data_IF_038429465065
#
_entry.id   IF_038429465065
#
_cell.length_a   1.000
_cell.length_b   1.000
_cell.length_c   1.000
_cell.angle_alpha   90.00
_cell.angle_beta   90.00
_cell.angle_gamma   90.00
#
_symmetry.space_group_name_H-M   'P 1'
#
loop_
_entity.id
_entity.type
_entity.pdbx_description
1 polymer ?
#
# COMPACT_ATOMS: atom_id res chain seq x y z
N UNK A 1 7.07 31.01 -12.99
CA UNK A 1 5.83 31.15 -13.00
C UNK A 1 5.64 30.05 -11.77
N UNK A 2 4.80 30.27 -11.05
CA UNK A 2 3.66 29.38 -10.10
C UNK A 2 2.96 28.48 -10.99
N UNK A 3 2.64 27.16 -11.11
CA UNK A 3 1.31 26.46 -11.57
C UNK A 3 0.37 25.99 -10.45
N UNK A 4 -0.66 26.32 -10.23
CA UNK A 4 -1.72 26.46 -9.47
C UNK A 4 -3.00 25.79 -9.76
N UNK A 5 -3.75 24.83 -9.30
CA UNK A 5 -4.81 24.17 -9.82
C UNK A 5 -5.15 23.20 -9.24
N UNK A 6 -6.30 22.34 -9.50
CA UNK A 6 -6.88 21.19 -8.73
C UNK A 6 -6.51 19.65 -9.59
N UNK A 7 -7.08 18.55 -9.03
CA UNK A 7 -6.59 17.15 -9.60
C UNK A 7 -8.25 16.67 -10.08
N UNK A 8 -8.83 17.72 -10.15
CA UNK A 8 -9.97 16.59 -11.01
C UNK A 8 -10.05 17.70 -12.21
N UNK A 9 -9.12 18.94 -12.48
CA UNK A 9 -8.75 19.21 -13.99
C UNK A 9 -7.56 19.21 -14.42
N UNK A 10 -6.44 18.33 -13.37
CA UNK A 10 -5.39 17.94 -13.95
C UNK A 10 -4.57 16.92 -13.41
N UNK A 11 -5.12 15.98 -13.73
CA UNK A 11 -4.34 14.62 -12.63
C UNK A 11 -3.14 14.87 -12.63
N UNK A 12 -2.83 14.24 -11.24
CA UNK A 12 -1.58 13.90 -10.61
C UNK A 12 -0.19 13.35 -11.86
N UNK A 13 -0.51 12.18 -12.36
CA UNK A 13 0.20 11.88 -13.56
C UNK A 13 0.49 12.78 -14.52
N UNK A 14 -0.54 13.58 -15.28
CA UNK A 14 -0.59 14.79 -16.31
C UNK A 14 0.47 15.96 -15.62
N UNK A 15 0.42 16.13 -14.37
CA UNK A 15 1.29 17.15 -13.86
C UNK A 15 2.52 16.81 -13.45
N UNK A 16 2.87 15.56 -13.37
CA UNK A 16 4.21 14.57 -12.84
C UNK A 16 4.93 14.69 -14.11
N UNK A 17 4.02 14.25 -15.24
CA UNK A 17 4.93 14.23 -16.76
C UNK A 17 4.75 15.99 -17.45
N UNK A 18 4.27 16.63 -16.87
CA UNK A 18 4.40 18.21 -17.30
C UNK A 18 5.63 18.53 -16.81
N UNK A 19 5.57 18.14 -15.67
CA UNK A 19 7.22 18.72 -14.80
C UNK A 19 8.11 18.42 -14.60
N UNK A 20 8.23 16.90 -15.23
CA UNK A 20 8.88 15.94 -15.14
C UNK A 20 10.38 16.36 -15.67
N UNK A 21 10.55 17.51 -16.69
CA UNK A 21 12.10 18.38 -16.65
C UNK A 21 12.13 19.08 -15.93
N UNK A 22 11.62 19.93 -14.42
CA UNK A 22 11.23 21.19 -13.58
C UNK A 22 11.99 20.75 -12.58
N UNK A 23 12.77 21.54 -12.09
CA UNK A 23 13.16 21.60 -10.24
C UNK A 23 12.58 22.40 -9.85
N UNK A 24 11.50 21.93 -8.67
CA UNK A 24 10.89 22.76 -7.71
C UNK A 24 9.96 21.64 -6.33
N UNK A 25 9.40 21.89 -6.11
CA UNK A 25 8.34 21.79 -4.91
C UNK A 25 7.13 21.61 -5.49
N UNK A 26 5.88 20.34 -5.47
CA UNK A 26 4.82 20.49 -5.85
C UNK A 26 4.00 20.46 -4.49
N UNK A 27 3.28 21.05 -4.22
CA UNK A 27 2.16 20.98 -2.44
C UNK A 27 1.05 20.80 -3.12
N UNK A 28 0.44 19.54 -2.48
CA UNK A 28 -0.95 19.34 -2.67
C UNK A 28 -1.62 19.27 -1.22
N UNK A 29 -2.76 19.80 -1.27
CA UNK A 29 -3.13 19.89 -0.34
C UNK A 29 -5.29 19.52 -0.57
N UNK A 30 -6.24 19.52 0.45
CA UNK A 30 -7.34 19.63 0.21
C UNK A 30 -7.82 18.29 -0.21
N UNK A 31 -6.72 17.07 0.25
CA UNK A 31 -6.86 15.70 -0.45
C UNK A 31 -8.19 14.88 0.63
N UNK A 32 -8.37 14.14 0.40
CA UNK A 32 -9.79 13.08 1.48
C UNK A 32 -8.90 11.86 1.34
N UNK A 33 -8.49 12.26 2.92
CA UNK A 33 -7.61 11.07 4.09
C UNK A 33 -6.32 10.90 3.93
N UNK A 34 -5.86 12.18 2.67
CA UNK A 34 -4.31 11.75 2.54
C UNK A 34 -4.18 13.63 3.40
N UNK A 35 -2.38 13.61 3.67
CA UNK A 35 -2.40 14.25 5.07
C UNK A 35 -1.47 15.49 3.94
N UNK A 36 -1.93 16.86 3.61
CA UNK A 36 -0.98 18.16 2.81
C UNK A 36 0.83 17.22 2.68
N UNK A 37 0.60 16.92 1.53
CA UNK A 37 2.07 16.41 0.69
C UNK A 37 2.83 17.10 -0.45
N UNK A 38 3.73 17.57 0.22
CA UNK A 38 5.08 18.43 -0.52
C UNK A 38 5.99 17.26 -1.47
N UNK A 39 5.86 17.05 -2.66
CA UNK A 39 6.58 15.98 -3.36
C UNK A 39 7.71 16.82 -4.01
N UNK A 40 8.89 17.59 -4.14
CA UNK A 40 10.27 17.97 -4.41
C UNK A 40 10.89 16.64 -5.49
N UNK A 41 11.01 17.89 -7.08
CA UNK A 41 11.46 17.17 -7.90
C UNK A 41 12.68 17.39 -8.58
N UNK A 42 13.52 16.90 -9.04
CA UNK A 42 14.92 17.17 -9.94
C UNK A 42 14.21 16.42 -11.20
N UNK A 43 15.02 17.16 -12.16
CA UNK A 43 14.61 16.71 -13.48
C UNK A 43 14.62 15.45 -14.02
N UNK A 44 13.22 14.70 -13.89
CA UNK A 44 13.41 13.28 -14.48
C UNK A 44 12.84 12.31 -12.91
N UNK A 45 13.49 12.63 -12.01
CA UNK A 45 13.18 12.44 -10.61
C UNK A 45 12.11 13.05 -9.45
N UNK A 46 11.81 11.90 -9.01
CA UNK A 46 11.07 12.43 -7.70
C UNK A 46 11.99 12.12 -6.42
N UNK A 47 12.72 13.50 -6.01
CA UNK A 47 13.84 13.99 -5.13
C UNK A 47 13.18 13.21 -3.68
N UNK A 48 11.96 13.43 -3.38
CA UNK A 48 11.69 13.28 -1.76
C UNK A 48 10.27 13.55 -1.76
N UNK A 49 9.41 13.11 -0.96
CA UNK A 49 8.43 13.14 0.14
C UNK A 49 8.31 14.16 1.00
N UNK A 50 7.56 15.01 1.60
CA UNK A 50 7.38 15.23 2.95
C UNK A 50 6.01 15.59 3.60
N UNK A 51 6.03 15.19 4.38
CA UNK A 51 4.33 15.38 5.07
C UNK A 51 4.70 16.08 6.34
N UNK A 52 3.86 17.36 6.52
CA UNK A 52 3.63 18.35 7.94
C UNK A 52 5.42 18.98 7.99
N UNK A 53 5.90 18.90 7.06
CA UNK A 53 7.25 19.00 7.17
C UNK A 53 8.42 18.34 7.27
N UNK A 54 7.85 16.99 7.75
CA UNK A 54 8.48 16.08 7.94
C UNK A 54 9.04 14.84 6.47
N UNK A 55 10.39 14.69 6.08
CA UNK A 55 10.61 13.75 4.75
C UNK A 55 10.48 12.22 5.37
N UNK A 56 9.39 11.67 4.22
CA UNK A 56 9.18 10.24 4.24
C UNK A 56 10.14 9.09 3.82
N UNK A 57 9.83 8.00 4.67
CA UNK A 57 10.87 7.21 4.44
C UNK A 57 10.15 6.67 2.94
N UNK A 58 11.24 5.51 2.13
CA UNK A 58 10.28 4.70 0.57
C UNK A 58 9.75 4.06 1.04
N UNK A 59 8.90 3.66 1.80
CA UNK A 59 7.83 2.95 1.67
C UNK A 59 6.48 3.59 1.76
N UNK A 60 6.51 4.72 2.96
CA UNK A 60 5.87 5.24 3.23
C UNK A 60 5.14 6.06 1.87
N UNK A 61 6.19 6.52 1.29
CA UNK A 61 6.88 7.61 0.44
C UNK A 61 5.84 6.61 -1.03
N UNK A 62 6.20 5.71 -1.14
CA UNK A 62 5.42 4.85 -2.54
C UNK A 62 3.91 5.00 -2.27
N UNK A 63 3.33 4.59 -1.26
CA UNK A 63 1.85 4.60 -0.03
C UNK A 63 2.12 5.87 -0.49
N UNK A 64 2.26 6.64 -0.12
CA UNK A 64 1.55 7.81 -0.43
C UNK A 64 1.59 8.91 -1.97
N UNK A 65 2.52 8.29 -2.91
CA UNK A 65 2.25 8.42 -4.02
C UNK A 65 1.07 7.76 -4.97
N UNK A 66 1.24 6.43 -4.56
CA UNK A 66 -0.21 5.78 -5.14
C UNK A 66 -1.33 6.15 -4.89
N UNK A 67 -1.73 6.73 -3.01
CA UNK A 67 -2.89 7.57 -2.54
C UNK A 67 -2.99 8.70 -3.30
N UNK A 68 -2.10 9.55 -3.52
CA UNK A 68 -1.92 10.77 -4.36
C UNK A 68 -2.78 10.87 -5.55
N UNK A 69 -2.17 9.73 -6.28
CA UNK A 69 -2.76 9.55 -7.93
C UNK A 69 -4.20 8.53 -7.73
N UNK A 70 -4.52 8.61 -6.71
CA UNK A 70 -5.92 7.79 -6.81
C UNK A 70 -6.60 9.00 -6.33
N UNK A 71 -5.93 9.74 -5.64
CA UNK A 71 -6.96 11.14 -5.28
C UNK A 71 -7.48 11.82 -6.50
N UNK A 72 -8.39 12.05 -7.12
CA UNK A 72 -9.40 12.36 -7.85
C UNK A 72 -9.57 13.52 -7.74
N UNK A 73 -9.19 14.49 -6.84
CA UNK A 73 -9.93 15.68 -6.12
C UNK A 73 -8.88 16.11 -4.94
N UNK A 74 -8.35 17.53 -5.25
CA UNK A 74 -7.42 18.58 -4.08
C UNK A 74 -7.23 19.08 -5.09
N UNK A 75 -6.22 19.91 -3.93
CA UNK A 75 -5.41 21.10 -4.98
C UNK A 75 -4.08 21.23 -4.99
N UNK A 76 -3.46 22.00 -6.06
CA UNK A 76 -2.00 21.66 -5.81
C UNK A 76 -1.35 22.95 -6.29
N UNK A 77 -0.02 23.36 -6.33
CA UNK A 77 1.00 24.36 -6.22
C UNK A 77 2.31 23.76 -6.98
N UNK A 78 3.09 24.08 -7.52
CA UNK A 78 3.63 24.27 -8.24
C UNK A 78 4.73 25.22 -7.55
N UNK A 79 6.37 25.26 -6.94
CA UNK A 79 7.17 26.14 -6.58
C UNK A 79 8.12 25.69 -7.18
N UNK A 80 8.90 26.93 -8.25
CA UNK A 80 9.58 26.33 -9.19
C UNK A 80 10.79 26.59 -8.12
N UNK A 81 11.68 25.84 -8.45
CA UNK A 81 13.35 26.25 -8.09
C UNK A 81 13.16 25.77 -6.35
N UNK A 82 12.48 25.55 -5.88
CA UNK A 82 12.23 25.35 -4.08
C UNK A 82 13.02 23.91 -4.15
N UNK A 83 13.67 23.92 -3.22
CA UNK A 83 14.46 22.49 -2.55
C UNK A 83 14.36 22.13 -1.07
N UNK A 84 14.29 20.71 -0.71
CA UNK A 84 14.15 20.67 0.61
C UNK A 84 14.90 20.87 1.28
N UNK A 85 14.91 20.79 2.46
CA UNK A 85 15.61 21.72 4.03
C UNK A 85 16.37 20.42 3.79
N UNK A 86 16.34 19.30 3.86
CA UNK A 86 16.77 18.00 4.87
C UNK A 86 17.90 17.20 3.08
N UNK A 87 18.49 16.23 4.22
CA UNK A 87 19.24 15.46 3.11
C UNK A 87 18.16 14.22 2.13
N UNK A 88 17.24 13.46 3.02
CA UNK A 88 17.05 12.60 2.53
C UNK A 88 16.37 12.22 0.44
N UNK A 89 16.95 11.39 0.06
CA UNK A 89 16.93 11.41 -1.30
C UNK A 89 16.11 9.63 -1.86
N UNK A 90 14.72 9.93 -2.29
CA UNK A 90 14.17 8.49 -3.12
C UNK A 90 14.96 8.25 -3.93
N UNK A 91 15.08 9.24 -4.88
CA UNK A 91 15.57 9.21 -6.33
C UNK A 91 14.65 8.40 -7.11
N UNK A 92 13.84 8.97 -7.38
CA UNK A 92 12.45 7.60 -8.38
C UNK A 92 12.34 8.31 -9.32
N UNK A 93 12.67 7.74 -11.00
CA UNK A 93 12.38 7.66 -12.17
C UNK A 93 10.93 8.18 -12.17
N UNK A 94 10.61 9.40 -12.04
CA UNK A 94 9.14 9.64 -12.41
C UNK A 94 8.52 8.54 -13.63
N UNK A 95 9.22 8.12 -14.76
CA UNK A 95 8.72 7.67 -15.49
C UNK A 95 8.43 6.21 -14.40
N UNK A 96 9.31 5.40 -14.25
CA UNK A 96 8.91 3.99 -13.25
C UNK A 96 8.17 4.28 -12.60
N UNK A 97 7.94 5.10 -11.76
CA UNK A 97 6.43 5.34 -10.64
C UNK A 97 5.40 5.16 -11.14
N UNK A 98 5.42 6.44 -12.26
CA UNK A 98 3.94 5.91 -13.69
C UNK A 98 3.95 4.60 -13.71
N UNK A 99 4.69 3.67 -14.37
CA UNK A 99 4.54 2.55 -14.91
C UNK A 99 4.27 1.59 -13.69
N UNK A 100 4.97 1.18 -12.49
CA UNK A 100 4.77 0.85 -11.18
C UNK A 100 3.48 0.88 -11.07
N UNK A 101 2.82 1.90 -10.98
CA UNK A 101 1.54 1.95 -10.33
C UNK A 101 0.39 1.65 -11.26
N UNK A 102 0.89 1.93 -12.22
CA UNK A 102 -0.61 1.34 -13.36
C UNK A 102 -0.33 -0.11 -13.45
N UNK A 103 0.90 -1.10 -13.35
CA UNK A 103 0.66 -2.24 -13.08
C UNK A 103 0.05 -2.29 -11.72
N UNK A 104 0.30 -1.86 -10.42
CA UNK A 104 -0.49 -2.28 -9.60
C UNK A 104 -1.50 -1.72 -9.27
N UNK A 105 -2.05 -1.09 -9.78
CA UNK A 105 -3.59 -0.93 -10.37
C UNK A 105 -4.46 -2.23 -11.39
N UNK A 106 -3.88 -2.24 -12.17
CA UNK A 106 -4.12 -3.58 -13.15
C UNK A 106 -4.13 -5.43 -12.41
N UNK A 107 -3.11 -5.12 -11.43
CA UNK A 107 -2.92 -6.11 -10.61
C UNK A 107 -3.88 -6.09 -9.87
N UNK A 108 -4.25 -5.02 -8.76
CA UNK A 108 -5.15 -5.09 -8.06
C UNK A 108 -6.91 -5.36 -8.75
N UNK A 109 -7.09 -4.47 -9.85
CA UNK A 109 -8.02 -4.89 -10.79
C UNK A 109 -8.10 -6.59 -10.60
N UNK A 110 -7.12 -7.36 -11.59
CA UNK A 110 -6.87 -8.48 -12.19
C UNK A 110 -7.22 -9.32 -10.61
N UNK A 111 -6.46 -8.98 -9.59
CA UNK A 111 -6.72 -10.05 -8.33
C UNK A 111 -7.70 -9.86 -7.43
N UNK A 112 -8.91 -8.95 -7.35
CA UNK A 112 -9.36 -8.38 -6.59
C UNK A 112 -10.51 -9.37 -6.21
N UNK A 113 -11.32 -10.51 -6.77
CA UNK A 113 -11.57 -11.37 -6.57
C UNK A 113 -11.19 -12.53 -5.63
N UNK A 114 -9.57 -12.61 -6.12
CA UNK A 114 -8.91 -13.37 -5.30
C UNK A 114 -8.43 -13.06 -4.23
N UNK A 115 -8.57 -11.96 -3.07
CA UNK A 115 -8.10 -11.08 -2.52
C UNK A 115 -8.00 -11.42 -1.19
N UNK A 116 -7.57 -11.98 -0.02
CA UNK A 116 -8.28 -12.57 1.05
C UNK A 116 -9.05 -11.45 2.11
N UNK A 117 -9.62 -12.50 3.11
CA UNK A 117 -10.57 -11.48 3.88
C UNK A 117 -9.44 -10.78 4.21
N UNK A 118 -9.96 -9.14 4.77
CA UNK A 118 -9.00 -8.21 5.41
C UNK A 118 -8.61 -8.50 7.28
N UNK A 119 -10.02 -9.52 7.23
CA UNK A 119 -9.62 -10.40 8.59
C UNK A 119 -8.79 -11.86 8.79
N UNK A 120 -8.19 -12.01 7.56
CA UNK A 120 -7.21 -13.33 6.98
C UNK A 120 -6.00 -12.68 7.81
N UNK A 121 -5.52 -14.35 8.57
CA UNK A 121 -4.17 -14.29 9.64
C UNK A 121 -3.10 -14.94 8.94
N UNK A 122 -2.31 -14.18 8.88
CA UNK A 122 -0.61 -14.86 7.99
C UNK A 122 0.35 -15.01 9.40
N UNK A 123 0.85 -16.29 8.34
CA UNK A 123 2.19 -16.45 9.32
C UNK A 123 3.59 -16.82 8.32
N UNK A 124 4.28 -16.57 9.04
CA UNK A 124 6.00 -16.74 8.27
C UNK A 124 6.17 -17.94 7.62
N UNK A 125 6.26 -18.92 6.51
CA UNK A 125 6.41 -19.75 6.34
C UNK A 125 7.35 -20.76 5.70
N UNK A 126 7.92 -19.43 4.70
CA UNK A 126 9.18 -20.02 4.16
C UNK A 126 10.11 -18.70 3.29
N UNK A 127 11.20 -18.56 3.02
CA UNK A 127 12.21 -17.60 2.88
C UNK A 127 11.57 -16.23 2.76
N UNK A 128 12.50 -15.34 2.32
CA UNK A 128 11.89 -14.26 2.02
C UNK A 128 11.62 -14.18 0.35
N UNK A 129 10.74 -13.36 -0.28
CA UNK A 129 10.88 -13.79 -1.49
C UNK A 129 12.15 -13.10 -2.52
N UNK A 130 12.16 -13.52 -3.66
CA UNK A 130 13.19 -12.60 -4.65
C UNK A 130 12.90 -11.41 -5.06
N UNK A 131 11.44 -11.15 -5.51
CA UNK A 131 11.06 -9.97 -6.31
C UNK A 131 11.08 -9.16 -5.43
N UNK A 132 12.19 -7.79 -5.52
CA UNK A 132 12.32 -6.54 -5.08
C UNK A 132 11.17 -5.99 -4.69
N UNK A 133 10.11 -6.26 -5.42
CA UNK A 133 8.28 -5.36 -4.83
C UNK A 133 8.24 -6.04 -3.69
N UNK A 134 7.94 -7.28 -2.74
CA UNK A 134 7.93 -8.11 -2.13
C UNK A 134 8.66 -8.10 -1.40
N UNK A 135 9.84 -8.10 -1.53
CA UNK A 135 11.09 -8.48 -0.65
C UNK A 135 10.82 -6.87 0.73
N UNK A 136 10.74 -5.91 0.06
CA UNK A 136 10.57 -5.01 1.13
C UNK A 136 9.66 -4.79 1.96
N UNK A 137 8.45 -5.18 1.42
CA UNK A 137 7.27 -5.89 2.21
C UNK A 137 7.24 -6.51 3.39
N UNK A 138 7.92 -7.65 2.96
CA UNK A 138 7.95 -8.95 3.35
C UNK A 138 8.87 -8.89 4.41
N UNK A 139 10.22 -7.68 4.69
CA UNK A 139 10.92 -7.07 5.58
C UNK A 139 10.40 -6.49 6.52
N UNK A 140 9.41 -5.75 6.50
CA UNK A 140 8.69 -4.86 7.28
C UNK A 140 7.47 -5.55 8.25
N UNK A 141 6.86 -6.28 7.68
CA UNK A 141 6.06 -6.92 8.18
C UNK A 141 6.48 -7.93 8.59
N UNK A 142 7.72 -8.30 8.75
CA UNK A 142 8.11 -9.82 9.54
C UNK A 142 7.97 -9.87 10.53
N UNK A 143 8.09 -8.64 11.64
CA UNK A 143 8.14 -8.78 12.94
C UNK A 143 6.44 -9.09 13.18
N UNK A 144 5.32 -8.57 12.89
CA UNK A 144 4.06 -8.86 12.62
C UNK A 144 3.82 -10.51 12.48
N UNK A 145 4.41 -10.64 10.95
CA UNK A 145 4.36 -11.84 10.03
C UNK A 145 4.91 -13.13 11.58
N UNK A 146 5.58 -13.03 11.85
CA UNK A 146 6.24 -13.90 12.92
C UNK A 146 5.39 -14.33 14.03
N UNK A 147 4.14 -13.89 14.53
CA UNK A 147 3.01 -13.62 15.81
C UNK A 147 1.77 -14.28 15.07
N UNK A 148 1.91 -13.62 13.69
CA UNK A 148 0.46 -14.21 13.16
C UNK A 148 0.25 -13.04 13.07
N UNK A 149 -0.44 -12.47 11.82
CA UNK A 149 -1.40 -10.84 11.36
C UNK A 149 -2.51 -11.18 10.42
N UNK A 150 -3.06 -10.20 10.28
CA UNK A 150 -4.29 -10.11 9.84
C UNK A 150 -3.86 -8.77 8.81
N UNK A 151 -4.16 -9.05 7.73
CA UNK A 151 -4.26 -8.08 6.29
C UNK A 151 -4.70 -6.58 6.34
N UNK A 152 -5.58 -6.08 8.05
CA UNK A 152 -5.82 -4.89 8.40
C UNK A 152 -5.26 -4.75 9.17
N UNK A 153 -4.13 -5.69 10.55
CA UNK A 153 -3.20 -5.16 11.30
C UNK A 153 -2.34 -4.10 10.31
N UNK A 154 -1.94 -5.61 9.56
CA UNK A 154 -0.82 -4.96 8.75
C UNK A 154 -0.70 -3.31 7.99
N UNK A 155 -2.22 -3.76 7.65
CA UNK A 155 -2.07 -2.42 6.87
C UNK A 155 -1.98 -1.05 7.84
N UNK A 156 -2.48 -0.90 8.95
CA UNK A 156 -2.58 0.27 10.12
C UNK A 156 -1.62 0.59 10.34
N UNK A 157 -0.58 -0.79 10.41
CA UNK A 157 0.56 -0.51 11.27
C UNK A 157 1.67 0.01 10.33
N UNK A 158 1.78 -0.49 9.07
CA UNK A 158 2.61 -0.09 8.21
C UNK A 158 2.25 1.11 7.44
N UNK A 159 0.94 1.57 7.85
CA UNK A 159 0.37 3.01 7.27
C UNK A 159 0.37 3.10 5.51
N UNK A 160 0.00 1.37 5.28
CA UNK A 160 -0.14 1.15 3.88
C UNK A 160 -1.95 0.49 3.56
N UNK A 161 -2.47 1.05 2.09
CA UNK A 161 -4.35 0.56 1.79
C UNK A 161 -4.04 -0.88 2.15
N UNK A 162 -4.80 -0.87 2.66
CA UNK A 162 -5.45 -2.06 2.74
C UNK A 162 -5.59 -3.24 1.32
N UNK A 163 -5.82 -2.93 0.51
CA UNK A 163 -6.20 -3.91 -0.89
C UNK A 163 -4.64 -3.57 -1.25
N UNK A 164 -3.37 -2.86 -1.01
CA UNK A 164 -2.09 -3.47 -1.39
C UNK A 164 -1.79 -4.70 -0.34
N UNK A 165 -1.83 -4.31 1.17
CA UNK A 165 -1.32 -5.20 2.09
C UNK A 165 -2.38 -6.49 1.40
N UNK A 166 -3.34 -6.53 1.38
CA UNK A 166 -4.15 -8.03 0.32
C UNK A 166 -3.48 -8.83 -0.38
N UNK A 167 -3.02 -7.93 -1.63
CA UNK A 167 -2.37 -8.10 -2.22
C UNK A 167 -1.10 -9.09 -2.34
N UNK A 168 -0.55 -8.28 -1.47
CA UNK A 168 0.75 -8.40 -1.13
C UNK A 168 1.32 -9.84 -0.46
N UNK A 169 0.16 -10.08 0.48
CA UNK A 169 0.03 -11.24 1.28
C UNK A 169 -0.41 -12.32 0.18
N UNK A 170 -1.24 -11.88 -0.92
CA UNK A 170 -1.66 -12.89 -1.42
C UNK A 170 -0.60 -13.59 -2.41
N UNK A 171 0.09 -12.81 -3.02
CA UNK A 171 1.27 -13.03 -3.66
C UNK A 171 2.20 -13.54 -3.13
N UNK A 172 2.70 -13.29 -1.89
CA UNK A 172 3.66 -13.98 -0.80
C UNK A 172 2.87 -15.32 -0.37
N UNK A 173 1.87 -15.49 -0.19
CA UNK A 173 0.89 -16.35 -0.25
C UNK A 173 1.38 -18.08 -1.68
N UNK A 174 1.27 -17.29 -2.39
CA UNK A 174 1.21 -18.18 -3.74
C UNK A 174 3.13 -18.07 -3.90
N UNK A 175 3.69 -17.40 -3.40
CA UNK A 175 5.32 -17.75 -3.52
C UNK A 175 6.17 -18.44 -2.05
N UNK A 176 4.93 -18.99 -1.45
CA UNK A 176 5.51 -20.15 -0.11
C UNK A 176 5.99 -19.28 1.24
N UNK A 177 6.09 -17.45 0.90
CA UNK A 177 7.02 -17.09 2.24
C UNK A 177 6.09 -16.90 2.82
N UNK A 178 4.36 -16.91 2.83
CA UNK A 178 3.95 -16.82 4.07
C UNK A 178 2.55 -18.06 3.97
N UNK A 179 1.95 -18.38 4.82
CA UNK A 179 0.72 -19.48 5.17
C UNK A 179 -0.24 -18.60 5.60
N UNK A 180 -1.55 -19.02 5.12
CA UNK A 180 -2.76 -18.51 5.79
C UNK A 180 -2.51 -19.21 7.34
N UNK A 181 -3.27 -18.97 8.42
CA UNK A 181 -3.73 -19.48 9.52
C UNK A 181 -5.19 -20.13 9.21
N UNK A 182 -5.63 -21.44 9.23
CA UNK A 182 -6.54 -21.42 9.05
C UNK A 182 -7.50 -21.02 10.22
N UNK A 183 -9.10 -20.35 9.85
CA UNK A 183 -9.17 -20.44 11.67
C UNK A 183 -9.97 -21.16 12.13
N UNK A 184 -8.78 -22.20 13.20
CA UNK A 184 -10.03 -23.05 13.67
C UNK A 184 -11.33 -23.38 14.16
N UNK A 185 -12.31 -23.72 13.17
CA UNK A 185 -13.96 -23.37 13.54
C UNK A 185 -14.13 -23.49 14.83
N UNK A 186 -14.93 -22.46 15.84
CA UNK A 186 -14.96 -22.79 16.82
C UNK A 186 -16.15 -23.90 17.17
N UNK A 187 -15.57 -24.79 17.10
CA UNK A 187 -17.15 -26.14 16.85
C UNK A 187 -17.84 -25.57 18.26
N UNK A 188 -19.10 -25.35 17.51
CA UNK A 188 -20.27 -24.50 18.19
C UNK A 188 -20.79 -25.45 19.51
N UNK A 189 -20.59 -25.30 20.56
CA UNK A 189 -20.82 -26.40 22.16
C UNK A 189 -22.26 -27.07 21.56
N UNK A 190 -23.46 -27.07 20.80
CA UNK A 190 -24.52 -27.17 20.50
C UNK A 190 -23.72 -28.47 19.37
N UNK A 191 -23.19 -28.27 18.84
CA UNK A 191 -23.27 -29.35 17.49
C UNK A 191 -22.52 -30.76 18.46
N UNK A 192 -21.73 -30.49 19.62
CA UNK A 192 -21.50 -31.83 19.71
C UNK A 192 -22.49 -32.76 20.41
N UNK A 193 -23.98 -31.43 21.40
CA UNK A 193 -24.49 -32.30 22.07
C UNK A 193 -25.64 -32.96 21.17
N UNK A 194 -25.91 -32.60 20.10
CA UNK A 194 -27.13 -32.59 19.12
C UNK A 194 -26.28 -34.51 18.54
N UNK A 195 -24.84 -34.32 17.98
CA UNK A 195 -24.55 -35.68 17.73
C UNK A 195 -24.53 -36.67 18.85
N UNK A 196 -24.34 -36.76 20.30
CA UNK A 196 -24.56 -37.06 21.50
C UNK A 196 -25.96 -38.07 21.49
N UNK A 197 -26.81 -37.12 21.10
CA UNK A 197 -28.21 -37.02 21.78
C UNK A 197 -28.69 -38.53 20.31
N UNK A 198 -28.42 -38.34 19.04
CA UNK A 198 -28.67 -39.20 18.06
C UNK A 198 -27.97 -40.53 18.02
N UNK A 199 -26.64 -40.96 18.83
CA UNK A 199 -26.37 -42.15 18.82
C UNK A 199 -27.34 -42.79 19.55
N UNK A 200 -28.33 -42.91 19.76
CA UNK A 200 -29.14 -43.86 20.86
C UNK A 200 -30.40 -43.95 20.02
N UNK A 201 -30.54 -43.26 18.72
CA UNK A 201 -31.23 -43.97 17.53
C UNK A 201 -30.89 -45.00 16.36
N UNK A 202 -29.82 -45.68 16.86
CA UNK A 202 -29.15 -46.58 15.53
C UNK A 202 -28.55 -47.95 16.68
N UNK A 203 -29.54 -47.93 17.92
CA UNK A 203 -29.11 -49.41 18.40
C UNK A 203 -30.22 -49.64 18.74
N UNK A 204 -30.84 -50.19 17.27
CA UNK A 204 -32.26 -51.35 17.45
C UNK A 204 -31.83 -52.50 16.55
#
# INVERSE_FOLDING_TARGET
MALFGSLDSLPLEELLQMLSQKEGALELWNLKEIPPTTIHLEPGFIRSLEQRGEPLDPMAAKAVLHALLLARQGSFEFLPGVKPKHGVRLNLPVQKVLLGLMTLQDELERYRPYLPHPEAVFQVAGSSPEDPRFRDFFRLALPYLKRGASAKELAERLHLPLDQVRLYLYRLQLLGAVKRLERKARVHPLARGLLAQLRWLWSR
#
